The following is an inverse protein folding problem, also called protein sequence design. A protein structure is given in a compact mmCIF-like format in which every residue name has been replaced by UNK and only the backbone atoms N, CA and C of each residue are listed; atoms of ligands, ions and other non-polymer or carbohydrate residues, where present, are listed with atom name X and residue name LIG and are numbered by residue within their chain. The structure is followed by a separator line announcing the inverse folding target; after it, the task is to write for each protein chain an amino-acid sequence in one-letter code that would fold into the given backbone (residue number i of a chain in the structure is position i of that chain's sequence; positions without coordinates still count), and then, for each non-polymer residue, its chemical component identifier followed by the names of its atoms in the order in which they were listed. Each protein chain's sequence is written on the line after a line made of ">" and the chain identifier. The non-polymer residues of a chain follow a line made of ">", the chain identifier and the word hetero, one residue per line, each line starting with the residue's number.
data_IF_230638440943
#
_entry.id   IF_230638440943
#
_cell.length_a   1.000
_cell.length_b   1.000
_cell.length_c   1.000
_cell.angle_alpha   90.00
_cell.angle_beta   90.00
_cell.angle_gamma   90.00
#
_symmetry.space_group_name_H-M   'P 1'
#
loop_
_entity.id
_entity.type
_entity.pdbx_description
1 polymer ?
#
# COMPACT_ATOMS: atom_id res chain seq x y z
N UNK A 1 22.01 -4.59 -15.17
CA UNK A 1 21.40 -3.21 -15.04
C UNK A 1 20.24 -3.57 -13.69
N UNK A 2 20.13 -3.91 -12.95
CA UNK A 2 19.71 -4.54 -11.83
C UNK A 2 18.14 -3.26 -11.93
N UNK A 3 17.10 -3.59 -11.92
CA UNK A 3 15.38 -3.58 -11.31
C UNK A 3 15.46 -3.79 -10.39
N UNK A 4 16.03 -2.58 -9.05
CA UNK A 4 15.66 -2.66 -7.88
C UNK A 4 14.72 -2.70 -7.43
N UNK A 5 13.31 -2.50 -7.39
CA UNK A 5 12.03 -2.03 -7.01
C UNK A 5 12.12 -2.14 -5.20
N UNK A 6 12.48 -1.09 -4.96
CA UNK A 6 12.34 -0.46 -3.64
C UNK A 6 11.22 -0.88 -2.67
N UNK A 7 11.04 -1.69 -1.78
CA UNK A 7 9.93 -2.86 -1.16
C UNK A 7 9.99 -2.31 0.04
N UNK A 8 9.42 -1.98 1.30
CA UNK A 8 8.85 -1.58 2.67
C UNK A 8 8.83 -3.27 3.11
N UNK A 9 9.45 -3.82 3.79
CA UNK A 9 9.36 -4.79 4.14
C UNK A 9 8.57 -5.27 5.87
N UNK A 10 7.95 -5.89 6.40
CA UNK A 10 8.00 -5.96 7.91
C UNK A 10 8.30 -7.31 8.29
N UNK A 11 9.18 -7.22 9.44
CA UNK A 11 9.45 -8.62 9.87
C UNK A 11 9.25 -8.69 11.56
N UNK A 12 8.92 -9.52 12.36
CA UNK A 12 8.50 -9.87 13.16
C UNK A 12 9.48 -10.30 14.36
N UNK A 13 10.15 -9.83 15.44
CA UNK A 13 11.05 -10.38 15.93
C UNK A 13 10.99 -11.08 17.36
N UNK A 14 10.22 -11.84 17.64
CA UNK A 14 10.17 -12.47 19.05
C UNK A 14 11.18 -12.62 20.36
N UNK A 15 10.93 -12.70 20.85
CA UNK A 15 12.23 -12.74 22.44
C UNK A 15 12.99 -13.38 22.23
N UNK A 16 13.46 -14.21 21.91
CA UNK A 16 14.38 -15.17 22.17
C UNK A 16 15.76 -15.05 21.29
N UNK A 17 15.65 -14.46 20.55
CA UNK A 17 17.25 -13.67 19.67
C UNK A 17 17.49 -14.74 18.93
N UNK A 18 16.54 -15.97 18.59
CA UNK A 18 17.01 -16.90 17.28
C UNK A 18 16.22 -15.72 16.65
N UNK A 19 17.10 -15.83 15.27
CA UNK A 19 16.44 -15.71 13.94
C UNK A 19 16.33 -16.65 13.10
N UNK A 20 14.80 -17.50 13.45
CA UNK A 20 14.25 -18.18 12.78
C UNK A 20 13.82 -17.71 11.69
N UNK A 21 14.17 -18.66 10.73
CA UNK A 21 13.54 -18.13 9.29
C UNK A 21 12.23 -18.80 9.40
N UNK A 22 10.90 -18.42 10.02
CA UNK A 22 9.50 -18.46 10.38
C UNK A 22 8.94 -18.87 9.00
N UNK A 23 9.29 -20.03 8.44
CA UNK A 23 8.31 -20.79 7.00
C UNK A 23 7.31 -20.31 8.12
N UNK A 24 6.40 -19.25 7.02
CA UNK A 24 4.76 -19.29 7.30
C UNK A 24 4.58 -18.55 8.59
N UNK A 25 3.73 -17.73 8.72
CA UNK A 25 2.35 -17.25 9.19
C UNK A 25 2.00 -17.99 8.50
N UNK A 26 1.45 -19.14 8.83
CA UNK A 26 0.23 -20.00 7.92
C UNK A 26 -1.08 -18.94 8.16
N UNK A 27 -0.69 -18.53 6.22
CA UNK A 27 -2.27 -18.13 5.99
C UNK A 27 -3.03 -19.63 6.02
N UNK A 28 -4.27 -19.14 7.05
CA UNK A 28 -5.18 -20.16 6.73
C UNK A 28 -5.41 -19.93 5.75
N UNK A 29 -5.30 -21.26 4.71
CA UNK A 29 -4.91 -21.82 3.51
C UNK A 29 -6.03 -20.77 2.83
N UNK A 30 -5.63 -19.62 1.88
CA UNK A 30 -7.02 -18.61 1.06
C UNK A 30 -7.53 -19.83 0.58
N UNK A 31 -8.70 -20.06 0.66
CA UNK A 31 -9.33 -20.68 0.05
C UNK A 31 -10.08 -20.47 -1.08
N UNK A 32 -9.13 -20.57 -2.16
CA UNK A 32 -8.36 -19.83 -3.39
C UNK A 32 -8.27 -18.86 -3.28
N UNK A 33 -7.61 -18.21 -3.29
CA UNK A 33 -7.34 -16.49 -3.26
C UNK A 33 -7.44 -16.82 -4.81
N UNK A 34 -8.88 -15.93 -5.25
CA UNK A 34 -9.76 -15.95 -6.23
C UNK A 34 -8.76 -14.99 -7.04
N UNK A 35 -7.95 -14.94 -8.08
CA UNK A 35 -7.66 -14.04 -8.92
C UNK A 35 -8.92 -13.42 -9.73
N UNK A 36 -8.39 -11.79 -9.13
CA UNK A 36 -9.51 -11.00 -10.26
C UNK A 36 -8.57 -10.12 -11.00
N UNK A 37 -9.61 -10.24 -12.44
CA UNK A 37 -8.20 -9.09 -13.09
C UNK A 37 -9.32 -7.90 -12.63
N UNK A 38 -8.63 -6.83 -13.15
CA UNK A 38 -9.12 -5.12 -12.67
C UNK A 38 -8.05 -4.40 -14.14
N UNK A 39 -8.56 -3.61 -14.57
CA UNK A 39 -8.53 -2.43 -14.95
C UNK A 39 -7.98 -1.18 -14.61
N UNK A 40 -6.02 -1.06 -13.85
CA UNK A 40 -5.63 -0.20 -12.64
C UNK A 40 -5.07 1.38 -14.13
N UNK A 41 -5.71 2.36 -13.89
CA UNK A 41 -5.58 3.49 -14.26
C UNK A 41 -4.41 3.61 -14.01
N UNK A 42 -3.65 3.87 -15.13
CA UNK A 42 -1.98 3.72 -14.98
C UNK A 42 -1.82 5.64 -15.62
N UNK A 43 -2.82 6.68 -16.49
CA UNK A 43 -2.69 7.56 -17.08
C UNK A 43 -3.89 8.49 -16.95
N UNK A 44 -4.66 9.56 -16.13
CA UNK A 44 -5.53 10.41 -16.13
C UNK A 44 -5.05 11.78 -16.11
N UNK A 45 -6.13 12.68 -16.96
CA UNK A 45 -5.54 13.81 -16.44
C UNK A 45 -5.81 14.82 -14.90
N UNK A 46 -6.47 13.98 -14.45
CA UNK A 46 -6.65 14.47 -12.85
C UNK A 46 -5.52 13.11 -12.19
N UNK A 47 -4.47 13.67 -11.34
CA UNK A 47 -3.68 13.09 -10.80
C UNK A 47 -3.90 11.69 -9.91
N UNK A 48 -4.50 12.53 -8.78
CA UNK A 48 -5.67 12.08 -7.75
C UNK A 48 -6.47 10.28 -8.39
N UNK A 49 -6.51 10.43 -9.27
CA UNK A 49 -7.28 9.29 -10.07
C UNK A 49 -6.12 7.98 -10.55
N UNK A 50 -5.01 8.57 -10.73
CA UNK A 50 -4.45 7.20 -11.12
C UNK A 50 -3.53 6.28 -9.99
N UNK A 51 -4.04 5.27 -10.77
CA UNK A 51 -3.83 3.62 -9.82
C UNK A 51 -5.46 3.34 -8.95
N UNK A 52 -6.76 4.11 -8.99
CA UNK A 52 -7.40 3.29 -8.92
C UNK A 52 -7.90 2.40 -9.97
N UNK A 53 -8.80 1.48 -9.45
CA UNK A 53 -8.87 -0.07 -10.04
C UNK A 53 -10.36 -0.31 -10.33
N UNK A 54 -10.71 -0.12 -11.97
CA UNK A 54 -12.10 -0.75 -12.12
C UNK A 54 -11.94 -2.22 -12.62
N UNK A 55 -13.10 -2.52 -11.39
CA UNK A 55 -12.72 -3.88 -11.30
C UNK A 55 -13.47 -4.93 -12.80
N UNK A 56 -12.91 -5.87 -13.08
CA UNK A 56 -13.74 -6.57 -14.54
C UNK A 56 -14.52 -7.70 -13.48
N UNK A 57 -15.84 -8.35 -14.69
CA UNK A 57 -16.68 -8.91 -13.69
C UNK A 57 -17.28 -9.49 -14.96
N UNK A 58 -17.81 -10.84 -14.47
CA UNK A 58 -18.58 -11.76 -15.49
C UNK A 58 -19.84 -10.84 -15.76
N UNK A 59 -20.40 -10.15 -15.60
CA UNK A 59 -21.68 -9.30 -15.96
C UNK A 59 -21.21 -7.94 -16.68
N UNK A 60 -20.03 -7.61 -16.97
CA UNK A 60 -19.71 -6.52 -17.11
C UNK A 60 -19.14 -5.83 -16.32
N UNK A 61 -18.46 -4.55 -17.05
CA UNK A 61 -17.80 -3.45 -16.06
C UNK A 61 -18.25 -2.22 -17.23
N UNK A 62 -18.81 -1.52 -17.02
CA UNK A 62 -19.32 -0.09 -18.30
C UNK A 62 -17.91 0.79 -17.93
N UNK A 63 -17.21 1.18 -18.86
CA UNK A 63 -16.54 2.52 -18.85
C UNK A 63 -17.13 3.28 -19.63
N UNK A 64 -16.94 4.44 -19.02
CA UNK A 64 -17.58 5.78 -19.53
C UNK A 64 -17.92 6.95 -18.90
N UNK A 65 -18.89 8.27 -18.97
CA UNK A 65 -19.27 8.93 -18.18
C UNK A 65 -20.72 8.54 -17.86
N UNK A 66 -20.92 7.61 -18.07
CA UNK A 66 -22.36 6.89 -17.34
C UNK A 66 -22.71 7.35 -15.63
N UNK A 67 -23.04 7.47 -15.20
CA UNK A 67 -23.61 7.13 -14.05
C UNK A 67 -23.49 5.69 -13.39
N UNK A 68 -23.86 4.37 -14.82
CA UNK A 68 -23.99 3.22 -14.43
C UNK A 68 -22.39 2.58 -14.77
N UNK A 69 -21.38 3.75 -14.50
CA UNK A 69 -20.11 3.14 -14.83
C UNK A 69 -19.78 3.03 -13.78
N UNK A 70 -18.63 1.23 -13.91
CA UNK A 70 -18.20 0.99 -12.37
C UNK A 70 -17.11 1.81 -11.63
N UNK A 71 -17.06 3.04 -12.27
CA UNK A 71 -15.86 4.01 -11.71
C UNK A 71 -16.80 5.45 -11.90
N UNK A 72 -17.97 5.74 -11.48
CA UNK A 72 -18.74 6.45 -11.64
C UNK A 72 -17.92 8.08 -11.19
N UNK A 73 -17.91 9.29 -12.34
CA UNK A 73 -17.31 10.63 -11.90
C UNK A 73 -15.59 10.32 -12.88
N UNK A 74 -14.90 9.19 -12.21
CA UNK A 74 -13.63 8.53 -13.06
C UNK A 74 -13.30 9.03 -14.21
N UNK A 75 -14.21 9.00 -15.24
CA UNK A 75 -14.05 8.93 -16.89
C UNK A 75 -15.19 10.31 -17.11
N UNK A 76 -15.24 11.32 -16.62
CA UNK A 76 -15.60 12.09 -16.77
C UNK A 76 -14.86 13.61 -17.73
N UNK A 77 -14.10 13.03 -18.42
CA UNK A 77 -13.61 13.38 -19.64
C UNK A 77 -14.47 13.78 -20.89
N UNK A 78 -14.15 14.97 -21.94
CA UNK A 78 -15.07 15.36 -22.85
C UNK A 78 -14.65 14.41 -23.99
N UNK A 79 -13.95 13.53 -23.97
CA UNK A 79 -13.13 12.85 -24.92
C UNK A 79 -13.73 11.17 -25.07
N UNK A 80 -14.50 10.69 -23.75
CA UNK A 80 -15.13 9.82 -23.19
C UNK A 80 -16.75 9.30 -23.59
N UNK A 81 -17.12 8.51 -24.24
CA UNK A 81 -18.56 8.23 -24.76
C UNK A 81 -19.08 8.08 -23.13
N UNK A 82 -20.63 8.27 -23.38
CA UNK A 82 -21.15 7.77 -22.04
C UNK A 82 -20.78 6.31 -21.74
N UNK A 83 -21.40 5.35 -22.20
CA UNK A 83 -21.39 3.85 -22.27
C UNK A 83 -20.29 4.03 -23.39
N UNK A 84 -18.88 3.62 -23.17
CA UNK A 84 -17.66 4.06 -24.02
C UNK A 84 -17.18 2.44 -24.56
N UNK A 85 -16.95 1.83 -23.31
CA UNK A 85 -16.41 0.24 -23.67
C UNK A 85 -16.83 -0.30 -22.59
N UNK A 86 -16.89 -1.68 -22.22
CA UNK A 86 -17.11 -2.87 -21.50
C UNK A 86 -16.67 -3.67 -21.38
N UNK A 87 -16.24 -3.73 -20.25
CA UNK A 87 -14.93 -4.93 -20.03
C UNK A 87 -15.67 -6.15 -19.15
N UNK A 88 -15.25 -7.25 -20.03
CA UNK A 88 -15.91 -8.35 -19.20
C UNK A 88 -15.30 -9.93 -18.73
N UNK A 89 -15.70 -10.46 -17.97
CA UNK A 89 -14.95 -12.09 -18.35
C UNK A 89 -16.05 -13.02 -19.08
N UNK A 90 -15.37 -13.79 -20.41
CA UNK A 90 -15.99 -14.38 -20.96
C UNK A 90 -15.05 -15.59 -21.56
N UNK A 91 -16.10 -16.80 -20.93
CA UNK A 91 -15.16 -18.33 -20.90
C UNK A 91 -13.52 -18.17 -20.49
N UNK A 92 -13.52 -17.50 -19.34
CA UNK A 92 -12.35 -17.55 -18.18
C UNK A 92 -11.26 -16.18 -19.46
N UNK A 93 -11.49 -15.48 -20.45
CA UNK A 93 -10.63 -14.84 -20.36
C UNK A 93 -11.34 -13.12 -20.30
N UNK A 94 -10.24 -12.44 -19.93
CA UNK A 94 -10.95 -10.66 -20.32
C UNK A 94 -10.82 -9.83 -21.43
N UNK A 95 -12.17 -9.46 -21.74
CA UNK A 95 -12.45 -8.99 -23.29
C UNK A 95 -13.02 -7.68 -22.81
N UNK A 96 -12.55 -7.36 -24.00
CA UNK A 96 -13.40 -5.49 -23.92
C UNK A 96 -13.50 -5.39 -25.09
N UNK A 97 -14.83 -4.41 -25.05
CA UNK A 97 -15.70 -4.00 -26.42
C UNK A 97 -15.96 -3.14 -26.51
N UNK A 98 -15.69 -2.41 -27.55
CA UNK A 98 -16.05 -0.98 -27.81
C UNK A 98 -17.30 -0.84 -27.70
N UNK A 99 -18.33 0.22 -27.34
CA UNK A 99 -20.06 0.16 -27.22
C UNK A 99 -19.79 1.64 -28.38
N UNK A 100 -19.58 1.05 -29.80
CA UNK A 100 -19.39 2.30 -30.53
C UNK A 100 -19.22 3.83 -30.04
N UNK A 101 -18.33 3.53 -29.52
CA UNK A 101 -17.75 5.33 -29.24
C UNK A 101 -17.00 5.97 -29.87
N UNK A 102 -17.31 7.33 -29.46
CA UNK A 102 -17.10 8.51 -30.55
C UNK A 102 -16.16 8.84 -30.82
N UNK A 103 -14.56 8.03 -29.79
CA UNK A 103 -13.46 8.47 -30.34
C UNK A 103 -12.74 7.00 -30.49
N UNK A 104 -13.41 6.16 -30.47
CA UNK A 104 -12.85 4.53 -30.38
C UNK A 104 -11.99 4.28 -28.71
N UNK A 105 -12.60 3.05 -28.57
CA UNK A 105 -11.32 2.44 -27.39
C UNK A 105 -10.15 1.59 -28.57
N UNK A 106 -8.94 2.16 -27.53
CA UNK A 106 -7.77 1.06 -28.45
C UNK A 106 -7.09 0.14 -27.39
N UNK A 107 -6.64 -0.72 -27.44
CA UNK A 107 -5.57 -1.45 -26.93
C UNK A 107 -4.18 -1.71 -27.37
N UNK A 108 -2.96 -1.20 -26.58
CA UNK A 108 -1.98 -0.87 -27.03
C UNK A 108 -1.52 0.16 -27.87
N UNK A 109 -2.31 1.15 -28.03
CA UNK A 109 -2.69 1.98 -29.51
C UNK A 109 -3.05 1.86 -30.31
N UNK A 110 -3.69 0.55 -31.18
CA UNK A 110 -4.33 -0.25 -31.70
C UNK A 110 -5.85 -0.35 -31.39
N UNK A 111 -6.99 0.68 -32.57
CA UNK A 111 -7.98 0.67 -32.15
C UNK A 111 -8.95 -0.84 -32.30
N UNK A 112 -9.65 -0.62 -31.53
CA UNK A 112 -10.26 -2.18 -31.69
C UNK A 112 -12.66 -1.88 -31.32
N UNK A 113 -12.64 -2.69 -32.04
CA UNK A 113 -14.34 -3.32 -31.64
C UNK A 113 -14.12 -3.85 -30.43
N UNK A 114 -13.38 -5.45 -30.33
CA UNK A 114 -13.80 -5.94 -29.10
C UNK A 114 -11.87 -7.11 -29.32
N UNK A 115 -11.61 -7.18 -28.20
CA UNK A 115 -10.01 -7.71 -28.49
C UNK A 115 -9.92 -8.28 -26.74
N UNK A 116 -9.34 -10.20 -26.95
CA UNK A 116 -9.07 -10.29 -25.71
C UNK A 116 -7.92 -9.61 -24.89
N UNK A 117 -8.18 -9.63 -23.62
CA UNK A 117 -6.59 -8.88 -22.94
C UNK A 117 -5.78 -9.64 -22.56
N UNK A 118 -4.66 -9.54 -22.47
CA UNK A 118 -3.81 -10.07 -22.00
C UNK A 118 -3.05 -9.32 -20.77
N UNK A 119 -2.94 -9.83 -19.14
CA UNK A 119 -2.03 -9.41 -18.39
C UNK A 119 -0.57 -8.40 -19.04
N UNK A 120 -0.70 -7.15 -18.67
CA UNK A 120 -0.34 -6.18 -18.89
C UNK A 120 -0.78 -4.85 -20.45
N UNK A 121 -1.76 -5.37 -21.16
CA UNK A 121 -2.01 -4.99 -22.22
C UNK A 121 -2.85 -3.50 -20.98
N UNK A 122 -2.72 -2.40 -22.57
CA UNK A 122 -3.04 -1.06 -22.03
C UNK A 122 -3.99 -1.00 -22.68
N UNK A 123 -5.21 -0.89 -22.09
CA UNK A 123 -6.79 0.10 -22.25
C UNK A 123 -6.66 0.75 -22.53
N UNK A 124 -6.50 2.44 -23.57
CA UNK A 124 -6.83 3.68 -23.97
C UNK A 124 -8.18 3.76 -24.22
N UNK A 125 -9.57 5.36 -23.01
CA UNK A 125 -10.44 5.52 -23.76
C UNK A 125 -10.30 7.10 -23.63
N UNK A 126 -10.19 8.01 -24.45
CA UNK A 126 -10.02 9.19 -24.81
C UNK A 126 -9.20 10.01 -23.92
N UNK A 127 -7.96 9.46 -24.25
CA UNK A 127 -6.29 9.55 -23.66
C UNK A 127 -6.62 9.10 -21.70
N UNK A 128 -7.68 8.12 -21.45
CA UNK A 128 -7.63 7.72 -20.05
C UNK A 128 -6.51 6.11 -20.46
N UNK A 129 -5.30 5.88 -19.55
CA UNK A 129 -4.86 4.88 -20.01
C UNK A 129 -4.89 3.79 -18.92
N UNK A 130 -5.57 2.44 -19.15
CA UNK A 130 -5.50 1.77 -17.99
C UNK A 130 -5.02 0.14 -18.34
N UNK A 131 -4.17 -0.94 -17.48
CA UNK A 131 -3.55 -1.08 -17.63
C UNK A 131 -4.35 -2.82 -17.03
N UNK A 132 -4.37 -3.82 -17.49
CA UNK A 132 -5.01 -5.10 -16.92
C UNK A 132 -3.90 -5.50 -16.10
N UNK A 133 -4.74 -6.07 -14.50
CA UNK A 133 -3.63 -6.52 -13.54
C UNK A 133 -4.70 -6.94 -13.22
N UNK A 134 -3.77 -8.30 -12.82
CA UNK A 134 -4.04 -9.96 -12.30
C UNK A 134 -3.63 -9.46 -10.97
N UNK A 135 -4.94 -9.70 -9.81
CA UNK A 135 -4.46 -10.00 -8.34
C UNK A 135 -5.48 -10.42 -7.55
N UNK A 136 -5.32 -10.40 -5.90
CA UNK A 136 -6.05 -11.26 -5.20
C UNK A 136 -7.64 -10.14 -5.34
N UNK A 137 -8.22 -11.56 -4.96
CA UNK A 137 -9.93 -10.51 -4.91
C UNK A 137 -10.22 -9.74 -4.27
N UNK A 138 -9.71 -9.46 -2.94
CA UNK A 138 -9.96 -8.49 -2.12
C UNK A 138 -8.21 -8.09 -2.26
N UNK A 139 -8.62 -6.48 -2.42
CA UNK A 139 -7.91 -5.70 -1.50
C UNK A 139 -8.16 -4.73 -0.37
N UNK A 140 -7.31 -5.18 0.92
CA UNK A 140 -7.78 -3.81 1.72
C UNK A 140 -7.81 -2.60 0.68
N UNK A 141 -8.99 -1.72 1.57
CA UNK A 141 -8.49 -0.37 1.23
C UNK A 141 -8.35 0.29 2.37
N UNK A 142 -7.20 -0.06 3.00
CA UNK A 142 -6.26 0.72 4.14
C UNK A 142 -5.83 2.10 3.38
N UNK A 143 -6.63 3.16 3.83
CA UNK A 143 -6.50 4.62 3.55
C UNK A 143 -5.83 4.90 4.60
N UNK A 144 -4.67 5.43 4.61
CA UNK A 144 -3.69 6.11 5.45
C UNK A 144 -3.74 7.66 5.09
N UNK A 145 -4.53 8.73 6.35
CA UNK A 145 -4.03 10.28 6.06
C UNK A 145 -2.84 10.74 5.00
N UNK A 146 -1.84 10.03 5.46
CA UNK A 146 -0.36 10.47 5.28
C UNK A 146 0.33 9.81 4.35
N UNK A 147 -0.14 8.80 3.78
CA UNK A 147 0.76 7.64 2.96
C UNK A 147 -0.31 7.59 1.52
N UNK A 148 0.61 8.36 0.23
CA UNK A 148 -0.12 8.51 -0.60
C UNK A 148 0.35 7.33 -1.78
N UNK A 149 -0.47 6.87 -2.61
CA UNK A 149 -0.65 5.73 -3.41
C UNK A 149 -2.05 4.92 -3.66
N UNK A 150 -1.69 4.42 -5.01
CA UNK A 150 -2.60 3.23 -5.06
C UNK A 150 -2.07 1.71 -6.06
N UNK A 151 -0.84 1.99 -5.69
CA UNK A 151 -0.22 0.25 -6.00
C UNK A 151 -0.76 -0.51 -5.17
N UNK A 152 -0.86 -2.35 -6.01
CA UNK A 152 -1.27 -3.11 -5.10
C UNK A 152 0.32 -3.25 -4.07
N UNK A 153 1.45 -3.10 -4.36
CA UNK A 153 2.64 -3.33 -2.96
C UNK A 153 2.06 -2.65 -1.23
N UNK A 154 1.71 -1.36 -2.16
CA UNK A 154 0.76 -0.26 -1.25
C UNK A 154 -0.04 -0.85 -0.48
N UNK A 155 -0.98 -1.07 -1.04
CA UNK A 155 -2.35 -2.06 -0.65
C UNK A 155 -1.66 -3.25 0.26
N UNK A 156 -1.03 -4.22 -0.01
CA UNK A 156 -0.57 -5.16 1.08
C UNK A 156 0.03 -5.10 2.11
N UNK A 157 1.20 -3.95 1.95
CA UNK A 157 2.15 -2.96 2.76
C UNK A 157 1.00 -2.43 3.94
N UNK A 158 -0.05 -1.38 3.37
CA UNK A 158 -0.90 -0.65 4.49
C UNK A 158 -1.64 -1.90 5.36
N UNK A 159 -1.91 -3.28 4.77
CA UNK A 159 -2.56 -4.33 5.24
C UNK A 159 -1.59 -4.86 6.45
N UNK A 160 -0.75 -5.16 6.05
CA UNK A 160 0.54 -6.02 6.85
C UNK A 160 0.92 -4.94 7.94
N UNK A 161 0.93 -3.38 8.17
CA UNK A 161 0.72 -2.24 9.34
C UNK A 161 -0.52 -2.27 9.82
N UNK A 162 -1.45 -2.72 9.56
CA UNK A 162 -2.83 -2.92 10.02
C UNK A 162 -3.30 -3.66 10.96
N UNK A 163 -1.97 -5.12 10.51
CA UNK A 163 -2.04 -6.55 10.83
C UNK A 163 -0.96 -6.50 12.49
N UNK A 164 0.18 -5.54 12.20
CA UNK A 164 1.13 -5.30 13.09
C UNK A 164 0.62 -4.50 14.01
N UNK A 165 -0.32 -3.46 13.98
CA UNK A 165 -0.80 -2.54 14.97
C UNK A 165 -1.83 -3.46 15.85
N UNK A 166 -2.47 -4.58 15.69
CA UNK A 166 -2.50 -5.13 16.66
C UNK A 166 -1.89 -6.55 17.15
N UNK A 167 -0.95 -6.08 16.90
CA UNK A 167 0.01 -7.32 17.72
C UNK A 167 1.09 -6.38 18.57
N UNK A 168 0.87 -7.25 20.25
CA UNK A 168 1.92 -6.38 20.91
C UNK A 168 3.52 -6.68 20.45
N UNK A 169 3.62 -7.44 19.66
CA UNK A 169 5.23 -7.76 19.14
C UNK A 169 6.11 -6.68 18.92
N UNK A 170 7.17 -6.95 18.95
CA UNK A 170 8.45 -5.35 18.06
C UNK A 170 8.11 -5.92 16.78
N UNK A 171 8.12 -4.58 15.96
CA UNK A 171 7.91 -4.55 14.48
C UNK A 171 9.66 -4.26 13.76
N UNK A 172 10.08 -4.93 13.00
CA UNK A 172 11.24 -4.04 12.11
C UNK A 172 10.68 -3.85 11.06
N UNK A 173 10.69 -2.50 10.05
CA UNK A 173 10.89 -1.63 9.49
C UNK A 173 12.27 -2.05 8.36
N UNK A 174 11.78 -2.55 7.25
CA UNK A 174 12.94 -2.60 6.30
C UNK A 174 12.65 -1.78 5.07
N UNK A 175 13.64 -1.26 4.68
CA UNK A 175 13.02 -0.36 3.32
C UNK A 175 14.62 0.89 3.29
N UNK A 176 14.78 0.95 1.84
CA UNK A 176 15.69 2.38 1.79
C UNK A 176 15.54 3.92 2.35
N UNK A 177 16.17 4.73 2.60
CA UNK A 177 16.52 5.87 2.90
C UNK A 177 15.27 6.39 1.99
N UNK A 178 14.02 6.90 2.47
CA UNK A 178 13.25 8.02 1.86
C UNK A 178 12.15 6.78 1.83
N UNK A 179 12.01 6.00 1.76
CA UNK A 179 10.85 5.23 1.64
C UNK A 179 9.49 4.88 2.40
N UNK A 180 9.40 6.11 3.45
CA UNK A 180 8.63 6.50 4.55
C UNK A 180 8.27 5.37 5.49
N UNK A 181 9.57 4.52 6.15
CA UNK A 181 9.80 4.04 7.57
C UNK A 181 8.48 4.44 8.77
N UNK A 182 9.46 6.36 8.65
CA UNK A 182 9.00 7.25 9.53
C UNK A 182 7.01 6.61 9.55
N UNK A 183 6.08 7.22 8.49
CA UNK A 183 4.97 7.25 8.24
C UNK A 183 4.28 5.70 8.59
N UNK A 184 5.03 5.18 7.79
CA UNK A 184 4.60 3.69 8.43
C UNK A 184 4.65 2.79 10.06
N UNK A 185 5.65 3.56 10.75
CA UNK A 185 5.42 3.51 12.28
C UNK A 185 4.83 4.45 12.67
N UNK A 186 4.21 5.65 12.14
CA UNK A 186 3.04 6.36 12.90
C UNK A 186 1.43 5.30 12.41
N UNK A 187 1.46 4.83 11.49
CA UNK A 187 0.20 4.39 10.68
C UNK A 187 0.14 3.11 11.74
N UNK A 188 1.22 2.22 12.14
CA UNK A 188 0.97 1.26 12.99
C UNK A 188 0.76 1.93 14.46
N UNK A 189 1.29 2.67 14.87
CA UNK A 189 0.78 3.62 16.30
C UNK A 189 -0.58 3.96 16.27
N UNK A 190 -1.07 4.70 15.28
CA UNK A 190 -2.24 5.12 15.27
C UNK A 190 -3.22 4.40 15.52
N UNK A 191 -2.88 3.35 14.96
CA UNK A 191 -4.02 1.66 14.73
C UNK A 191 -3.77 0.86 15.66
N UNK A 192 -3.03 1.04 16.41
CA UNK A 192 -3.04 0.49 17.70
C UNK A 192 -3.59 0.56 19.31
N UNK A 193 -3.78 -0.24 19.65
CA UNK A 193 -4.45 -0.21 21.20
C UNK A 193 -3.69 0.85 21.94
N UNK A 194 -2.36 1.23 21.83
CA UNK A 194 -1.40 2.54 22.15
C UNK A 194 -1.83 3.66 21.68
N UNK A 195 -2.44 3.90 20.76
CA UNK A 195 -2.49 5.19 19.86
C UNK A 195 -2.99 6.13 21.00
N UNK A 196 -3.45 6.01 22.18
CA UNK A 196 -3.24 7.34 23.33
C UNK A 196 -2.22 7.28 24.23
N UNK A 197 -1.53 6.79 24.04
CA UNK A 197 0.21 6.76 24.47
C UNK A 197 0.93 7.40 23.74
N UNK A 198 2.19 8.00 24.22
CA UNK A 198 3.28 8.63 23.50
C UNK A 198 3.55 7.69 22.30
N UNK A 199 3.79 8.27 20.99
CA UNK A 199 4.86 7.82 20.26
C UNK A 199 6.19 8.70 20.60
N UNK A 200 7.60 7.86 20.93
CA UNK A 200 8.69 8.59 20.82
C UNK A 200 9.50 7.98 19.99
N UNK A 201 9.92 8.94 18.41
CA UNK A 201 10.82 8.15 17.89
C UNK A 201 12.34 8.75 18.08
N UNK A 202 13.10 8.24 18.40
CA UNK A 202 14.19 8.36 18.12
C UNK A 202 15.28 7.85 17.08
N UNK A 203 16.04 9.08 16.87
CA UNK A 203 16.93 9.24 15.24
C UNK A 203 18.35 8.28 15.85
N UNK A 204 18.86 7.15 16.03
CA UNK A 204 20.07 6.46 16.56
C UNK A 204 21.09 7.03 15.50
N UNK A 205 21.12 7.77 14.56
CA UNK A 205 22.74 8.49 13.99
C UNK A 205 22.66 9.57 14.56
N UNK A 206 21.74 10.06 15.59
CA UNK A 206 22.20 11.19 15.73
C UNK A 206 22.31 11.07 17.43
N UNK A 207 22.38 9.70 17.80
CA UNK A 207 23.14 9.69 19.60
C UNK A 207 24.90 9.16 19.03
N UNK A 208 25.21 9.70 20.27
CA UNK A 208 27.09 9.17 20.22
C UNK A 208 26.71 7.79 21.33
N UNK A 209 27.58 7.04 20.88
CA UNK A 209 27.48 5.64 21.51
C UNK A 209 27.78 5.69 23.04
N UNK A 210 28.57 6.49 23.38
CA UNK A 210 28.73 6.65 24.74
C UNK A 210 27.73 7.53 25.82
N UNK A 211 26.84 7.47 24.83
CA UNK A 211 25.43 8.67 25.86
C UNK A 211 24.04 7.66 25.57
N UNK A 212 24.39 7.01 24.43
CA UNK A 212 22.76 6.00 24.28
C UNK A 212 22.51 5.32 25.55
N UNK A 213 22.66 4.78 25.83
CA UNK A 213 21.87 4.23 27.14
C UNK A 213 21.22 5.20 28.46
N UNK A 214 22.41 6.09 28.83
CA UNK A 214 22.10 7.34 29.30
C UNK A 214 20.56 7.99 28.77
N UNK A 215 20.59 7.86 27.66
CA UNK A 215 19.53 8.63 26.47
C UNK A 215 18.63 7.79 26.67
N UNK A 216 18.78 6.00 26.63
CA UNK A 216 17.57 5.27 26.42
C UNK A 216 16.92 5.05 27.80
N UNK A 217 17.87 4.73 29.16
CA UNK A 217 17.26 3.94 30.07
C UNK A 217 17.22 5.23 31.26
N UNK A 218 18.02 6.42 30.90
CA UNK A 218 18.29 7.31 31.97
C UNK A 218 19.36 7.00 33.21
N UNK A 219 19.08 7.86 34.08
CA UNK A 219 20.80 7.72 34.75
C UNK A 219 20.06 8.56 36.26
N UNK A 220 20.34 8.10 37.45
CA UNK A 220 20.52 8.68 38.82
C UNK A 220 21.69 9.39 38.89
N UNK A 221 21.92 10.44 39.69
CA UNK A 221 22.67 11.48 39.73
C UNK A 221 23.96 10.88 41.00
N UNK A 222 24.99 10.91 39.73
CA UNK A 222 26.41 10.76 39.91
C UNK A 222 27.04 9.09 39.69
N UNK A 223 26.16 8.68 38.11
CA UNK A 223 26.01 7.77 37.57
C UNK A 223 27.44 7.80 36.86
N UNK A 224 27.99 8.91 36.48
CA UNK A 224 29.24 9.16 35.87
C UNK A 224 29.95 10.68 36.24
N UNK A 225 31.23 10.72 35.69
CA UNK A 225 31.47 12.22 35.54
C UNK A 225 30.58 13.26 34.69
N UNK A 226 30.42 14.16 35.85
CA UNK A 226 29.09 15.05 35.02
C UNK A 226 27.93 14.78 35.14
N UNK A 227 27.39 14.03 35.59
CA UNK A 227 25.81 13.22 35.98
C UNK A 227 25.32 14.54 37.44
N UNK A 228 24.95 15.81 36.81
CA UNK A 228 24.75 16.76 37.51
C UNK A 228 23.39 16.14 38.28
N UNK A 229 22.39 15.76 37.34
CA UNK A 229 21.08 15.28 38.29
C UNK A 229 20.47 14.27 37.92
N UNK A 230 19.36 13.53 38.46
CA UNK A 230 18.92 12.02 37.92
C UNK A 230 17.89 12.63 36.42
N UNK A 231 17.69 11.79 35.51
CA UNK A 231 17.31 11.83 34.45
C UNK A 231 16.06 10.48 33.62
N UNK A 232 14.91 10.53 33.60
CA UNK A 232 14.16 9.67 32.97
C UNK A 232 15.18 9.37 31.47
N UNK A 233 14.99 8.14 30.94
CA UNK A 233 15.15 7.76 29.59
C UNK A 233 13.90 7.66 28.82
N UNK A 234 14.21 7.98 27.68
CA UNK A 234 13.50 7.68 26.64
C UNK A 234 12.63 6.53 26.45
N UNK A 235 12.85 5.91 26.53
CA UNK A 235 11.84 4.15 27.04
C UNK A 235 11.39 4.42 28.01
N UNK A 236 11.49 5.14 29.21
CA UNK A 236 10.23 6.00 30.24
C UNK A 236 9.51 6.64 30.00
N UNK A 237 9.68 7.47 28.75
CA UNK A 237 8.79 8.50 28.08
C UNK A 237 8.08 8.04 27.13
N UNK A 238 8.40 6.81 26.76
CA UNK A 238 7.50 5.93 25.54
C UNK A 238 6.65 5.06 26.43
N UNK A 239 6.04 5.16 27.65
CA UNK A 239 5.59 3.82 28.55
C UNK A 239 3.86 4.62 28.18
N UNK A 240 3.17 3.15 28.36
CA UNK A 240 1.47 3.33 27.59
C UNK A 240 1.86 3.56 26.02
N UNK A 241 2.62 3.85 25.43
CA UNK A 241 2.68 4.34 23.62
C UNK A 241 3.55 3.58 22.92
N UNK A 242 4.34 3.71 22.41
CA UNK A 242 4.89 3.25 21.35
C UNK A 242 6.82 4.10 21.61
N UNK A 243 7.75 3.22 20.94
CA UNK A 243 9.23 3.52 20.62
C UNK A 243 9.71 3.48 19.51
N UNK A 244 9.55 4.03 19.01
CA UNK A 244 10.64 3.83 17.05
C UNK A 244 11.85 4.25 16.97
N UNK A 245 12.79 3.19 16.79
CA UNK A 245 14.37 3.48 16.82
C UNK A 245 14.64 3.53 15.56
#
# INVERSE_FOLDING_TARGET
>A
MTDRRSTLRLVDQTSSGQTTETEGLLVAPAEEAMIRASLTIIHHPSWDLVGLHAPVQNRGSLLGRSPRSCLPGVFDVPKVSRDHAEVRIERGAVVVVDLDSRNGTKVNGEPIERKVLAPGDVVELGGILMMLTLGPASYPEPHHPRILGHSWALAQLLADLERAAKSEHAVTLVGETGTGKELAAEAIHEQSQRAGGPMVAINCSALSEGLIESELFGHEQGAFTGAGGARDGLVAHAEGGTLFL
#
